data_IF_158160433386
#
_entry.id   IF_158160433386
#
_cell.length_a   1.000
_cell.length_b   1.000
_cell.length_c   1.000
_cell.angle_alpha   90.00
_cell.angle_beta   90.00
_cell.angle_gamma   90.00
#
_symmetry.space_group_name_H-M   'P 1'
#
loop_
_entity.id
_entity.type
_entity.pdbx_description
1 polymer ?
#
# COMPACT_ATOMS: atom_id res chain seq x y z
N UNK A 1 19.93 -6.04 15.24
CA UNK A 1 19.57 -5.02 13.54
C UNK A 1 19.17 -5.63 12.60
N UNK A 2 18.53 -5.28 11.54
CA UNK A 2 17.90 -6.15 10.72
C UNK A 2 18.18 -4.91 9.01
N UNK A 3 18.80 -5.52 8.32
CA UNK A 3 19.07 -4.21 7.50
C UNK A 3 18.23 -4.99 5.68
N UNK A 4 16.71 -5.72 5.85
CA UNK A 4 16.47 -6.51 4.70
C UNK A 4 16.75 -7.74 4.70
N UNK A 5 16.01 -8.63 3.70
CA UNK A 5 16.30 -10.02 2.96
C UNK A 5 16.58 -9.95 1.70
N UNK A 6 17.10 -11.04 1.17
CA UNK A 6 17.46 -11.66 -0.03
C UNK A 6 16.73 -12.99 -0.41
N UNK A 7 16.49 -12.95 -1.53
CA UNK A 7 15.79 -14.48 -1.90
C UNK A 7 16.95 -15.05 -1.60
N UNK A 8 16.43 -16.60 -1.11
CA UNK A 8 17.34 -18.00 -1.13
C UNK A 8 17.04 -19.00 -2.29
N UNK A 9 17.59 -19.51 -3.24
CA UNK A 9 17.61 -19.34 -4.35
C UNK A 9 18.58 -21.01 -4.14
N UNK A 10 19.18 -21.86 -3.30
CA UNK A 10 19.69 -22.76 -3.32
C UNK A 10 19.09 -24.08 -3.66
N UNK A 11 19.52 -25.24 -4.03
CA UNK A 11 18.73 -25.90 -5.10
C UNK A 11 18.02 -25.53 -6.60
N UNK A 12 18.62 -24.66 -7.02
CA UNK A 12 17.52 -24.10 -8.36
C UNK A 12 18.32 -24.09 -9.42
N UNK A 13 19.96 -24.41 -9.22
CA UNK A 13 20.93 -23.82 -10.03
C UNK A 13 20.80 -24.37 -11.27
N UNK A 14 20.49 -25.78 -11.57
CA UNK A 14 19.85 -26.63 -12.18
C UNK A 14 18.78 -25.95 -13.35
N UNK A 15 18.41 -25.26 -12.65
CA UNK A 15 17.12 -24.52 -14.07
C UNK A 15 17.48 -23.40 -14.66
N UNK A 16 18.34 -23.11 -14.66
CA UNK A 16 19.23 -21.64 -15.56
C UNK A 16 17.83 -20.80 -15.38
N UNK A 17 17.30 -20.32 -14.90
CA UNK A 17 16.77 -19.38 -14.80
C UNK A 17 17.19 -18.17 -14.46
N UNK A 18 16.40 -17.06 -15.33
CA UNK A 18 16.46 -16.00 -15.66
C UNK A 18 16.57 -15.05 -13.87
N UNK A 19 17.75 -14.50 -14.09
CA UNK A 19 17.74 -14.07 -12.71
C UNK A 19 18.26 -12.12 -13.11
N UNK A 20 17.16 -11.37 -12.03
CA UNK A 20 17.41 -9.94 -11.97
C UNK A 20 17.85 -9.90 -10.37
N UNK A 21 19.23 -8.90 -10.13
CA UNK A 21 20.21 -8.99 -9.27
C UNK A 21 20.08 -10.33 -7.76
N UNK A 22 19.96 -11.07 -8.22
CA UNK A 22 19.94 -12.65 -7.50
C UNK A 22 18.81 -12.68 -6.96
N UNK A 23 17.82 -12.33 -7.71
CA UNK A 23 16.34 -13.15 -7.65
C UNK A 23 15.08 -13.05 -8.96
N UNK A 24 14.44 -14.35 -8.98
CA UNK A 24 14.04 -15.03 -10.00
C UNK A 24 13.28 -13.86 -10.77
N UNK A 25 13.29 -13.77 -11.65
CA UNK A 25 12.72 -12.89 -12.87
C UNK A 25 11.65 -13.37 -13.15
N UNK A 26 10.21 -12.54 -12.85
CA UNK A 26 9.05 -13.00 -13.79
C UNK A 26 8.33 -12.27 -14.20
N UNK A 27 7.44 -12.76 -14.96
CA UNK A 27 6.66 -11.43 -15.73
C UNK A 27 4.82 -11.59 -14.51
N UNK A 28 4.46 -10.70 -15.28
CA UNK A 28 2.90 -10.43 -14.96
C UNK A 28 2.05 -11.45 -14.61
N UNK A 29 2.53 -12.75 -14.29
CA UNK A 29 1.54 -13.76 -14.50
C UNK A 29 2.50 -14.66 -12.92
N UNK A 30 3.44 -14.04 -12.54
CA UNK A 30 4.53 -14.90 -11.64
C UNK A 30 5.10 -16.22 -12.32
N UNK A 31 4.67 -15.95 -13.81
CA UNK A 31 6.03 -17.20 -14.68
C UNK A 31 7.36 -16.62 -14.69
N UNK A 32 8.11 -17.46 -14.87
CA UNK A 32 9.61 -17.22 -14.70
C UNK A 32 10.11 -17.30 -16.64
N UNK A 33 11.43 -17.15 -16.70
CA UNK A 33 11.68 -17.25 -17.92
C UNK A 33 11.42 -19.03 -18.67
N UNK A 34 10.97 -19.76 -17.75
CA UNK A 34 10.87 -21.37 -18.10
C UNK A 34 9.28 -21.18 -18.41
N UNK A 35 8.93 -21.56 -19.37
CA UNK A 35 7.63 -22.30 -19.49
C UNK A 35 6.76 -22.84 -18.08
N UNK A 36 5.73 -22.78 -17.46
CA UNK A 36 5.28 -23.64 -17.11
C UNK A 36 5.73 -23.51 -15.51
N UNK A 37 6.71 -22.94 -15.19
CA UNK A 37 7.56 -23.06 -13.55
C UNK A 37 6.98 -21.13 -13.72
N UNK A 38 6.47 -21.04 -12.33
CA UNK A 38 5.91 -19.80 -11.72
C UNK A 38 7.29 -19.52 -10.20
N UNK A 39 7.44 -18.44 -9.85
CA UNK A 39 7.80 -18.21 -8.65
C UNK A 39 7.45 -17.18 -7.73
N UNK A 40 6.39 -17.14 -7.38
CA UNK A 40 5.53 -16.93 -6.65
C UNK A 40 6.10 -16.20 -4.86
N UNK A 41 6.27 -15.17 -4.54
CA UNK A 41 6.40 -14.74 -3.21
C UNK A 41 8.10 -14.26 -3.13
N UNK A 42 8.90 -14.06 -2.22
CA UNK A 42 9.69 -13.34 -1.08
C UNK A 42 11.04 -13.94 -2.79
N UNK A 43 10.76 -15.05 -3.36
CA UNK A 43 11.86 -15.54 -4.14
C UNK A 43 12.07 -14.67 -5.57
N UNK A 44 11.63 -14.31 -6.05
CA UNK A 44 10.86 -13.14 -6.73
C UNK A 44 11.27 -11.96 -6.31
N UNK A 45 11.58 -11.42 -5.17
CA UNK A 45 11.78 -10.13 -4.88
C UNK A 45 10.78 -8.88 -4.78
N UNK A 46 9.97 -8.90 -5.23
CA UNK A 46 9.19 -7.89 -6.09
C UNK A 46 8.55 -7.46 -5.06
N UNK A 47 7.72 -7.92 -4.51
CA UNK A 47 6.80 -7.33 -3.05
C UNK A 47 7.16 -8.46 -1.65
N UNK A 48 8.41 -8.01 -1.06
CA UNK A 48 8.90 -9.14 0.05
C UNK A 48 7.74 -8.95 1.44
N UNK A 49 6.65 -9.44 1.37
CA UNK A 49 5.85 -9.22 2.33
C UNK A 49 4.43 -10.24 2.59
N UNK A 50 3.96 -11.24 3.60
CA UNK A 50 3.63 -12.17 3.52
C UNK A 50 2.04 -12.01 2.60
N UNK A 51 1.28 -10.73 2.67
CA UNK A 51 -0.20 -11.09 2.07
C UNK A 51 -0.08 -11.11 0.71
N UNK A 52 1.61 -10.22 0.14
CA UNK A 52 1.90 -10.02 -1.47
C UNK A 52 2.40 -11.75 -1.91
N UNK A 53 2.78 -12.37 -1.32
CA UNK A 53 3.37 -13.73 -1.83
C UNK A 53 1.70 -14.49 -1.64
N UNK A 54 0.78 -14.00 -0.67
CA UNK A 54 -0.65 -14.62 -0.68
C UNK A 54 -1.26 -14.76 -2.37
N UNK A 55 -1.26 -13.44 -2.32
CA UNK A 55 -1.55 -13.22 -3.73
C UNK A 55 -0.87 -13.37 -4.93
N UNK A 56 0.39 -13.80 -5.17
CA UNK A 56 1.03 -13.99 -6.09
C UNK A 56 1.34 -15.38 -6.04
N UNK A 57 1.12 -16.07 -5.08
CA UNK A 57 0.45 -17.61 -4.96
C UNK A 57 -0.57 -18.12 -5.60
N UNK A 58 -1.57 -17.20 -5.35
CA UNK A 58 -3.29 -17.42 -6.04
C UNK A 58 -3.02 -17.21 -7.48
N UNK A 59 -2.66 -15.92 -8.08
CA UNK A 59 -2.29 -15.87 -9.31
C UNK A 59 -1.43 -17.34 -10.06
N UNK A 60 -0.20 -17.21 -9.25
CA UNK A 60 0.83 -18.18 -9.78
C UNK A 60 -0.25 -20.03 -10.05
N UNK A 61 -0.61 -20.13 -9.04
CA UNK A 61 -2.02 -21.79 -9.04
C UNK A 61 -2.83 -21.51 -9.96
N UNK A 62 -3.64 -20.28 -10.44
CA UNK A 62 -4.80 -19.93 -11.07
C UNK A 62 -3.97 -20.02 -12.89
N UNK A 63 -2.75 -19.53 -12.59
CA UNK A 63 -2.20 -19.30 -14.46
C UNK A 63 -1.81 -20.98 -14.55
N UNK A 64 -0.94 -21.34 -13.22
CA UNK A 64 -0.23 -22.81 -13.75
C UNK A 64 -1.72 -24.07 -14.04
N UNK A 65 -3.03 -23.69 -13.96
CA UNK A 65 -3.85 -24.38 -14.15
C UNK A 65 -4.33 -24.01 -15.55
N UNK A 66 -4.62 -22.83 -15.66
CA UNK A 66 -5.81 -22.17 -16.87
C UNK A 66 -4.50 -21.31 -17.93
N UNK A 67 -3.55 -21.55 -17.85
CA UNK A 67 -2.48 -20.84 -18.51
C UNK A 67 -2.20 -19.22 -18.38
N UNK A 68 -1.55 -18.37 -18.73
CA UNK A 68 -1.39 -16.99 -18.21
C UNK A 68 -2.74 -16.15 -18.67
N UNK A 69 -3.80 -16.58 -17.66
CA UNK A 69 -5.31 -15.51 -17.48
C UNK A 69 -5.20 -14.69 -16.40
N UNK A 70 -4.13 -14.35 -15.72
CA UNK A 70 -4.40 -13.54 -14.73
C UNK A 70 -3.24 -12.69 -14.31
N UNK A 71 -3.54 -11.67 -14.27
CA UNK A 71 -1.88 -10.92 -13.58
C UNK A 71 -2.00 -10.89 -12.03
N UNK A 72 -1.19 -10.61 -11.33
CA UNK A 72 -0.94 -10.48 -10.45
C UNK A 72 -0.82 -8.55 -10.33
N UNK A 73 -1.73 -8.22 -9.51
CA UNK A 73 -1.88 -6.80 -9.28
C UNK A 73 -1.35 -5.85 -7.72
N UNK A 74 0.03 -5.31 -7.59
CA UNK A 74 0.83 -5.38 -6.52
C UNK A 74 1.22 -3.81 -6.43
N UNK A 75 1.04 -3.45 -7.07
CA UNK A 75 1.05 -1.70 -7.03
C UNK A 75 0.55 -0.82 -5.75
N UNK A 76 -0.52 -1.32 -5.55
CA UNK A 76 -1.51 -0.81 -4.04
C UNK A 76 -1.03 -1.65 -2.49
N UNK A 77 -0.49 -2.67 -2.54
CA UNK A 77 0.09 -3.35 -1.64
C UNK A 77 0.17 -2.73 -0.09
N UNK A 78 -0.26 -2.90 0.57
CA UNK A 78 -0.05 -2.06 2.13
C UNK A 78 1.23 -3.00 2.40
N UNK A 79 1.97 -1.90 3.18
CA UNK A 79 3.15 -2.59 3.88
C UNK A 79 3.02 -1.80 5.36
N UNK A 80 3.36 -2.13 6.21
CA UNK A 80 3.28 -1.87 7.58
C UNK A 80 4.64 -2.37 8.31
N UNK A 81 4.89 -1.68 9.62
CA UNK A 81 6.23 -1.68 10.70
C UNK A 81 5.44 -1.41 11.65
N UNK A 82 5.53 -2.60 12.58
CA UNK A 82 4.52 -2.86 13.78
C UNK A 82 5.62 -2.25 15.00
N UNK A 83 5.82 -0.99 14.92
CA UNK A 83 6.67 -0.26 16.31
C UNK A 83 5.45 0.71 16.97
N UNK A 84 5.89 0.99 18.26
CA UNK A 84 4.53 1.96 18.54
C UNK A 84 5.13 3.69 19.10
N UNK A 85 4.47 4.32 17.99
CA UNK A 85 3.62 4.17 17.03
C UNK A 85 3.93 3.52 15.54
N UNK A 86 2.90 2.98 15.52
CA UNK A 86 2.87 2.01 13.96
C UNK A 86 3.26 2.71 12.97
N UNK A 87 3.71 2.35 11.66
CA UNK A 87 3.97 2.83 10.46
C UNK A 87 3.23 1.95 9.26
N UNK A 88 2.67 2.64 8.67
CA UNK A 88 2.29 2.11 7.49
C UNK A 88 1.98 3.08 6.17
N UNK A 89 1.88 2.48 4.82
CA UNK A 89 2.49 3.42 3.62
C UNK A 89 1.18 2.32 2.44
N UNK A 90 1.00 3.39 1.73
CA UNK A 90 0.00 2.18 0.42
C UNK A 90 0.06 3.51 -0.64
N UNK A 91 0.94 2.98 -2.07
CA UNK A 91 0.95 3.49 -2.77
C UNK A 91 2.15 4.19 -2.87
N UNK A 92 2.35 5.36 -3.82
CA UNK A 92 3.50 6.46 -4.34
C UNK A 92 3.56 7.17 -2.82
N UNK A 93 4.94 7.62 -2.88
CA UNK A 93 5.26 9.08 -2.02
C UNK A 93 4.95 9.93 -2.32
N UNK A 94 5.07 11.41 -1.66
CA UNK A 94 4.91 12.83 -2.50
C UNK A 94 6.02 12.71 -3.52
N UNK A 95 7.53 12.50 -3.26
CA UNK A 95 8.32 12.98 -4.29
C UNK A 95 8.29 11.56 -5.45
N UNK A 96 7.92 10.77 -5.30
CA UNK A 96 7.16 9.91 -6.50
C UNK A 96 6.45 10.13 -7.57
N UNK A 97 4.92 10.83 -6.66
CA UNK A 97 3.52 10.97 -7.40
C UNK A 97 4.03 12.24 -7.89
N UNK A 98 4.70 13.51 -7.46
CA UNK A 98 5.31 14.62 -8.31
C UNK A 98 5.98 14.53 -9.41
N UNK A 99 7.24 13.27 -8.89
CA UNK A 99 7.66 12.84 -9.96
C UNK A 99 7.36 12.52 -11.39
N UNK A 100 6.09 11.60 -11.46
CA UNK A 100 5.19 10.85 -12.44
C UNK A 100 4.34 11.72 -12.89
N UNK A 101 3.61 12.09 -12.16
CA UNK A 101 2.06 12.80 -12.13
C UNK A 101 2.44 14.18 -12.77
N UNK A 102 3.64 15.13 -11.88
CA UNK A 102 3.57 16.80 -11.91
C UNK A 102 2.90 17.48 -10.58
N UNK A 103 1.78 17.90 -11.08
CA UNK A 103 1.26 18.40 -9.97
C UNK A 103 0.43 17.72 -8.68
N UNK A 104 0.83 17.61 -7.73
CA UNK A 104 -0.27 16.72 -6.93
C UNK A 104 -0.56 17.81 -5.67
N UNK A 105 -2.07 17.30 -5.01
CA UNK A 105 -2.36 17.62 -3.52
C UNK A 105 -2.09 16.93 -2.43
N UNK A 106 -2.05 17.66 -1.02
CA UNK A 106 -1.35 16.71 0.17
C UNK A 106 -2.53 16.91 0.90
N UNK A 107 -2.79 16.14 1.58
CA UNK A 107 -3.95 16.55 2.33
C UNK A 107 -3.16 16.05 4.08
N UNK A 108 -3.46 15.83 5.49
CA UNK A 108 -2.77 16.04 6.67
C UNK A 108 -3.83 15.50 7.24
N UNK A 109 -3.55 14.87 8.66
CA UNK A 109 -4.87 15.31 9.42
C UNK A 109 -4.21 14.70 10.71
N UNK A 110 -3.83 15.35 11.66
CA UNK A 110 -3.07 14.91 13.15
C UNK A 110 -4.34 14.40 13.99
N UNK A 111 -3.82 12.72 14.13
CA UNK A 111 -4.32 12.31 15.68
C UNK A 111 -4.69 13.31 16.76
N UNK A 112 -3.61 14.34 17.05
CA UNK A 112 -3.88 15.22 17.88
C UNK A 112 -5.50 15.84 18.17
N UNK A 113 -6.13 15.94 17.04
CA UNK A 113 -7.20 16.32 16.83
C UNK A 113 -8.28 15.28 16.59
N UNK A 114 -7.88 14.11 17.28
CA UNK A 114 -9.16 12.37 16.56
C UNK A 114 -9.61 12.19 18.21
N UNK A 115 -10.96 12.41 18.33
CA UNK A 115 -11.47 12.32 19.71
C UNK A 115 -11.12 10.37 20.56
N UNK A 116 -10.52 10.03 19.19
CA UNK A 116 -10.47 8.38 19.45
C UNK A 116 -8.96 8.18 19.92
N UNK A 117 -8.38 9.08 19.30
CA UNK A 117 -6.32 8.74 19.91
C UNK A 117 -6.91 9.86 21.33
N UNK A 118 -7.30 10.73 21.63
CA UNK A 118 -7.50 11.53 22.95
C UNK A 118 -8.19 10.79 23.64
N UNK A 119 -9.25 9.57 23.76
CA UNK A 119 -9.40 8.75 24.80
C UNK A 119 -8.58 7.60 24.67
N UNK A 120 -7.96 7.17 24.03
CA UNK A 120 -7.28 6.19 24.02
C UNK A 120 -5.46 6.35 24.98
N UNK A 121 -5.31 7.68 24.62
CA UNK A 121 -3.99 8.63 25.21
C UNK A 121 -2.80 8.16 24.23
N UNK A 122 -3.33 7.99 22.88
CA UNK A 122 -2.42 7.73 21.17
C UNK A 122 -2.67 8.69 20.33
N UNK A 123 -2.76 10.19 20.93
CA UNK A 123 -2.99 11.39 20.56
C UNK A 123 -1.62 11.54 19.27
N UNK A 124 -0.50 10.81 18.75
CA UNK A 124 0.53 10.83 18.16
C UNK A 124 0.09 10.72 16.80
N UNK A 125 1.26 11.48 16.25
CA UNK A 125 1.11 11.17 14.49
C UNK A 125 -0.03 11.60 13.40
N UNK A 126 0.19 11.44 12.00
CA UNK A 126 -0.69 11.67 11.55
C UNK A 126 -1.24 10.50 10.46
N UNK A 127 -2.14 11.50 9.82
CA UNK A 127 -2.85 10.44 8.43
C UNK A 127 -1.94 11.42 7.30
N UNK A 128 -1.19 11.16 6.16
CA UNK A 128 -1.04 11.71 4.78
C UNK A 128 -1.73 11.26 3.88
N UNK A 129 -2.56 12.25 2.46
CA UNK A 129 -2.87 11.18 1.61
C UNK A 129 -2.15 11.98 0.60
N UNK A 130 -1.73 11.61 -0.48
CA UNK A 130 -1.41 12.23 -2.07
C UNK A 130 -2.32 11.83 -2.90
N UNK A 131 -2.71 13.52 -3.54
CA UNK A 131 -4.05 12.66 -5.07
C UNK A 131 -3.13 13.64 -5.96
N UNK A 132 -3.79 12.96 -7.24
CA UNK A 132 -3.71 13.85 -8.35
C UNK A 132 -4.23 15.53 -8.69
N UNK A 133 -3.38 16.57 -8.92
CA UNK A 133 -4.28 17.54 -8.78
C UNK A 133 -5.50 17.93 -10.03
N UNK A 134 -5.69 16.90 -10.56
CA UNK A 134 -6.72 17.34 -11.66
C UNK A 134 -8.04 16.24 -11.35
N UNK A 135 -7.67 14.51 -11.29
CA UNK A 135 -9.14 13.87 -11.23
C UNK A 135 -9.01 13.64 -9.91
N UNK A 136 -8.55 14.15 -8.97
CA UNK A 136 -8.27 13.91 -7.15
C UNK A 136 -8.17 12.27 -6.54
N UNK A 137 -7.17 11.66 -7.80
CA UNK A 137 -7.33 9.82 -7.85
C UNK A 137 -6.30 9.96 -6.58
N UNK A 138 -6.29 9.02 -5.20
CA UNK A 138 -5.66 8.74 -4.36
C UNK A 138 -4.24 8.65 -4.96
N UNK A 139 -3.06 8.86 -4.79
CA UNK A 139 -1.74 8.05 -5.09
C UNK A 139 -1.00 7.30 -4.28
N UNK A 140 -1.07 7.82 -3.01
CA UNK A 140 -0.52 7.14 -1.78
C UNK A 140 -1.19 7.90 -0.40
N UNK A 141 -0.87 7.08 0.54
CA UNK A 141 -1.50 7.33 2.10
C UNK A 141 -0.49 6.43 2.43
N UNK A 142 0.02 7.36 3.85
CA UNK A 142 1.21 7.27 4.67
C UNK A 142 0.58 7.63 6.20
N UNK A 143 0.56 6.77 7.13
CA UNK A 143 -0.08 6.58 8.29
C UNK A 143 1.15 6.43 9.28
N UNK A 144 1.42 7.64 10.34
CA UNK A 144 2.02 6.64 11.47
C UNK A 144 1.19 7.52 12.96
N UNK A 145 0.91 6.34 13.64
CA UNK A 145 0.08 6.99 14.46
C UNK A 145 -0.62 5.11 14.85
N UNK A 146 -1.90 5.46 16.59
CA UNK A 146 -2.62 4.28 16.62
C UNK A 146 -3.35 3.42 15.30
N UNK A 147 -3.17 2.20 15.23
CA UNK A 147 -3.92 0.94 14.43
C UNK A 147 -3.80 1.36 12.71
N UNK A 148 -2.29 2.03 12.41
CA UNK A 148 -1.93 2.92 11.26
C UNK A 148 -1.95 0.73 10.59
N UNK A 149 -1.44 0.11 10.78
CA UNK A 149 -1.46 -1.22 9.89
C UNK A 149 -2.84 -1.74 9.88
N UNK A 150 -3.87 -1.53 10.31
CA UNK A 150 -5.45 -1.91 10.05
C UNK A 150 -6.22 -0.75 9.09
N UNK A 151 -5.80 0.58 9.55
CA UNK A 151 -6.43 1.83 8.95
C UNK A 151 -5.67 1.62 7.25
N UNK A 152 -4.48 1.24 7.11
CA UNK A 152 -4.09 1.57 5.60
C UNK A 152 -4.77 0.40 4.57
N UNK A 153 -5.68 -0.30 5.40
CA UNK A 153 -6.61 -1.63 3.97
C UNK A 153 -7.17 -0.74 3.58
N UNK A 154 -7.97 0.34 4.53
CA UNK A 154 -8.80 1.40 3.69
C UNK A 154 -8.31 1.68 2.70
N UNK A 155 -7.04 2.35 2.73
CA UNK A 155 -6.21 3.29 1.29
C UNK A 155 -6.26 1.93 0.40
N UNK A 156 -5.78 1.13 0.62
CA UNK A 156 -5.48 -0.13 -0.87
C UNK A 156 -6.75 -0.44 -1.39
N UNK A 157 -7.84 -0.80 -0.27
CA UNK A 157 -8.84 -1.07 -1.03
C UNK A 157 -9.74 0.00 -2.07
N UNK A 158 -9.40 1.52 -1.52
CA UNK A 158 -9.65 3.11 -2.27
C UNK A 158 -9.04 2.75 -3.55
N UNK A 159 -7.65 2.72 -3.29
CA UNK A 159 -6.72 2.56 -4.43
C UNK A 159 -7.08 1.95 -5.70
N UNK A 160 -7.30 0.14 -5.32
CA UNK A 160 -7.53 -0.87 -6.43
C UNK A 160 -9.01 -0.49 -6.99
N UNK A 161 -10.25 0.67 -6.55
CA UNK A 161 -11.24 0.57 -7.10
C UNK A 161 -10.99 2.35 -7.64
N UNK A 162 -10.29 2.89 -7.95
CA UNK A 162 -9.27 3.82 -8.85
C UNK A 162 -10.55 5.23 -7.94
N UNK A 163 -10.68 5.29 -6.77
CA UNK A 163 -12.09 6.44 -6.05
C UNK A 163 -11.00 7.55 -6.21
N UNK A 164 -12.03 8.50 -6.27
CA UNK A 164 -11.09 9.85 -5.84
C UNK A 164 -11.73 10.37 -4.58
N UNK A 165 -10.99 11.51 -4.37
CA UNK A 165 -11.15 12.23 -2.83
C UNK A 165 -12.84 12.95 -3.22
N UNK A 166 -13.32 12.78 -3.91
CA UNK A 166 -14.60 13.66 -4.01
C UNK A 166 -16.15 12.75 -3.83
N UNK A 167 -15.39 11.52 -3.86
CA UNK A 167 -16.32 10.12 -3.77
C UNK A 167 -15.97 9.74 -2.11
N UNK A 168 -14.65 10.02 -1.55
CA UNK A 168 -14.59 9.73 -0.40
C UNK A 168 -15.45 10.68 0.85
N UNK A 169 -15.85 11.74 0.45
CA UNK A 169 -16.26 12.99 1.15
C UNK A 169 -17.73 12.73 1.19
N UNK A 170 -18.01 11.26 0.28
CA UNK A 170 -19.53 11.27 0.86
C UNK A 170 -19.61 9.93 1.89
N UNK A 171 -18.22 9.47 1.84
CA UNK A 171 -18.62 8.70 3.02
C UNK A 171 -19.01 8.70 4.09
N UNK A 172 -19.06 7.82 5.11
CA UNK A 172 -19.77 8.43 6.49
C UNK A 172 -18.71 7.58 7.23
N UNK A 173 -17.73 7.89 7.98
CA UNK A 173 -16.95 7.56 9.18
C UNK A 173 -17.69 7.04 10.38
N UNK A 174 -17.43 5.97 10.84
CA UNK A 174 -17.99 5.72 12.56
C UNK A 174 -17.59 6.68 13.34
N UNK A 175 -17.78 7.23 14.51
CA UNK A 175 -17.67 7.75 15.61
C UNK A 175 -17.81 7.50 17.14
N UNK A 176 -16.80 6.87 17.86
CA UNK A 176 -15.34 8.04 18.11
C UNK A 176 -14.50 6.60 17.18
N UNK A 177 -13.94 6.89 16.25
CA UNK A 177 -12.93 5.98 15.45
C UNK A 177 -11.66 6.57 15.18
N UNK A 178 -10.48 5.73 15.12
CA UNK A 178 -9.63 6.02 14.38
C UNK A 178 -9.58 6.44 12.57
N UNK A 179 -10.33 6.03 12.40
CA UNK A 179 -10.63 5.88 10.78
C UNK A 179 -11.28 7.37 10.27
N UNK A 180 -11.81 7.71 11.38
CA UNK A 180 -12.34 9.92 11.20
C UNK A 180 -10.79 10.28 10.99
N UNK A 181 -9.89 10.23 11.44
CA UNK A 181 -8.32 10.86 10.61
C UNK A 181 -8.02 10.67 9.50
N UNK A 182 -8.71 9.37 8.69
CA UNK A 182 -8.54 8.88 7.00
C UNK A 182 -9.61 10.31 6.36
N UNK A 183 -10.42 10.17 7.08
CA UNK A 183 -11.54 11.41 6.57
C UNK A 183 -10.98 12.61 6.56
N UNK A 184 -10.65 12.92 7.25
CA UNK A 184 -9.66 14.30 7.52
C UNK A 184 -8.53 14.71 6.93
N UNK A 185 -7.83 13.62 6.71
CA UNK A 185 -7.00 13.84 5.77
C UNK A 185 -7.05 13.91 4.20
N UNK A 186 -8.32 13.04 3.65
CA UNK A 186 -9.09 13.28 2.53
C UNK A 186 -9.98 14.28 2.44
N UNK A 187 -10.28 15.18 3.22
CA UNK A 187 -10.99 16.86 3.26
C UNK A 187 -9.58 17.64 2.84
N UNK A 188 -8.70 17.39 3.74
CA UNK A 188 -7.42 18.61 3.91
C UNK A 188 -6.93 18.41 2.45
N UNK A 189 -6.87 17.47 1.60
CA UNK A 189 -6.48 16.91 0.43
C UNK A 189 -7.50 19.06 -0.59
N UNK A 190 -8.39 18.97 -0.12
CA UNK A 190 -9.57 19.84 -0.85
C UNK A 190 -9.35 21.25 0.49
N UNK A 191 -9.07 21.23 1.59
CA UNK A 191 -9.24 22.22 2.33
C UNK A 191 -9.80 22.44 3.06
N UNK A 192 -11.01 21.18 2.93
CA UNK A 192 -12.06 20.95 3.66
C UNK A 192 -12.16 20.06 5.04
N UNK A 193 -10.95 19.99 5.27
CA UNK A 193 -10.88 19.43 6.99
C UNK A 193 -11.39 19.94 7.83
N UNK A 194 -12.20 19.36 8.80
CA UNK A 194 -12.77 20.71 10.28
C UNK A 194 -11.98 20.10 11.62
N UNK A 195 -11.41 19.35 11.57
CA UNK A 195 -10.90 19.01 12.79
C UNK A 195 -9.36 18.78 12.97
N UNK A 196 -8.76 19.34 12.01
CA UNK A 196 -7.52 20.14 11.78
C UNK A 196 -6.94 20.67 12.68
N UNK A 197 -5.87 20.46 14.00
CA UNK A 197 -5.20 21.87 14.56
C UNK A 197 -4.34 22.27 13.93
N UNK A 198 -4.89 23.41 13.98
CA UNK A 198 -3.57 24.23 13.36
C UNK A 198 -2.21 24.35 13.61
#
# INVERSE_FOLDING_TARGET
LSIGRVPQLDGLENLNLELDRGRIKVNAYQETSIPGIYAPGDVNGTKMLAHAAYRMGEVAAENAMRGNVRKAHLDYTPAAVYTHPEVAMCGLTEEDARAKYGDVLVGKSSFAGNGRAIASNEAHGFVKVVADAKYHEILGVHIIGPAAAELINEASTIMENELTVDELLQSIHGHPTFSENMYEAFADVLGEAIHNPP
#
